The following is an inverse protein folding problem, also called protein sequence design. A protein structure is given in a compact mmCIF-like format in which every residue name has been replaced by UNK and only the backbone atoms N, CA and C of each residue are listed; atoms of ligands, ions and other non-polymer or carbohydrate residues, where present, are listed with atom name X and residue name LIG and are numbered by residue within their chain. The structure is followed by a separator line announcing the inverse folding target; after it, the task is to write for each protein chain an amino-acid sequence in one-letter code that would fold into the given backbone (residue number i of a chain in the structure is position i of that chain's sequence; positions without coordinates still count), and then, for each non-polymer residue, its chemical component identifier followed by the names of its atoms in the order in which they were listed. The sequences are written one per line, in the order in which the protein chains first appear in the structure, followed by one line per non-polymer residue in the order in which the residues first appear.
data_IF_666450476359
#
_entry.id   IF_666450476359
#
_cell.length_a   1.000
_cell.length_b   1.000
_cell.length_c   1.000
_cell.angle_alpha   90.00
_cell.angle_beta   90.00
_cell.angle_gamma   90.00
#
_symmetry.space_group_name_H-M   'P 1'
#
loop_
_entity.id
_entity.type
_entity.pdbx_description
1 polymer ?
#
# COMPACT_ATOMS: atom_id res chain seq x y z
N UNK A 1 9.59 2.19 14.14
CA UNK A 1 9.35 2.00 13.06
C UNK A 1 7.97 0.96 13.90
N UNK A 2 7.87 0.10 14.57
CA UNK A 2 7.21 -0.72 14.72
C UNK A 2 6.03 -0.43 15.47
N UNK A 3 6.13 0.77 16.60
CA UNK A 3 4.78 1.39 16.88
C UNK A 3 4.61 2.30 16.25
N UNK A 4 4.87 3.06 14.95
CA UNK A 4 4.00 3.31 13.97
C UNK A 4 2.65 2.70 13.09
N UNK A 5 3.66 1.29 13.10
CA UNK A 5 3.28 0.21 12.16
C UNK A 5 1.92 -0.06 12.82
N UNK A 6 1.92 -0.89 14.49
CA UNK A 6 0.75 -0.95 15.33
C UNK A 6 -0.41 -0.31 15.15
N UNK A 7 0.12 1.39 15.26
CA UNK A 7 -0.43 2.19 14.93
C UNK A 7 -1.73 2.32 13.81
N UNK A 8 -0.54 2.39 12.69
CA UNK A 8 -1.71 2.32 11.45
C UNK A 8 -2.74 0.73 11.42
N UNK A 9 -1.78 -0.26 12.04
CA UNK A 9 -2.84 -2.03 11.71
C UNK A 9 -4.12 -1.34 12.58
N UNK A 10 -3.86 -0.77 13.67
CA UNK A 10 -5.04 -0.07 14.52
C UNK A 10 -6.03 0.75 14.10
N UNK A 11 -5.27 1.76 13.09
CA UNK A 11 -6.20 2.53 12.55
C UNK A 11 -7.52 1.79 11.23
N UNK A 12 -6.51 1.19 10.85
CA UNK A 12 -7.30 -0.18 9.46
C UNK A 12 -8.21 -0.97 10.38
N UNK A 13 -7.69 -1.38 11.47
CA UNK A 13 -8.85 -2.25 12.18
C UNK A 13 -10.06 -1.17 12.64
N UNK A 14 -9.65 -0.04 13.58
CA UNK A 14 -11.05 0.44 14.03
C UNK A 14 -11.98 1.15 12.20
N UNK A 15 -11.26 1.62 11.70
CA UNK A 15 -12.06 1.74 9.99
C UNK A 15 -12.85 0.92 9.58
N UNK A 16 -12.35 -0.66 9.91
CA UNK A 16 -13.00 -2.01 9.44
C UNK A 16 -14.17 -2.28 10.45
N UNK A 17 -14.10 -2.13 11.43
CA UNK A 17 -14.79 -2.02 12.38
C UNK A 17 -16.25 -1.02 12.22
N UNK A 18 -15.96 0.25 11.87
CA UNK A 18 -17.02 0.81 11.39
C UNK A 18 -18.00 0.72 10.30
N UNK A 19 -17.16 0.39 9.33
CA UNK A 19 -17.52 0.07 7.80
C UNK A 19 -18.31 -1.27 8.14
N UNK A 20 -17.97 -1.85 8.79
CA UNK A 20 -18.63 -3.84 9.15
C UNK A 20 -19.84 -2.91 10.02
N UNK A 21 -19.74 -1.96 10.82
CA UNK A 21 -21.54 -1.59 11.70
C UNK A 21 -22.76 -1.16 10.72
N UNK A 22 -21.43 -0.20 9.87
CA UNK A 22 -22.34 0.55 8.50
C UNK A 22 -23.26 -0.61 7.72
N UNK A 23 -22.76 -1.05 7.17
CA UNK A 23 -22.98 -2.23 6.28
C UNK A 23 -24.05 -3.40 6.49
N UNK A 24 -24.27 -3.69 8.35
CA UNK A 24 -24.92 -4.33 8.80
C UNK A 24 -26.35 -3.63 8.87
N UNK A 25 -25.88 -1.95 9.06
CA UNK A 25 -27.27 -1.43 9.06
C UNK A 25 -27.78 -1.23 7.55
N UNK A 26 -27.09 -1.20 6.59
CA UNK A 26 -27.56 -0.86 4.84
C UNK A 26 -27.37 0.17 4.82
N UNK A 27 -26.56 1.04 5.62
CA UNK A 27 -25.61 2.73 5.17
C UNK A 27 -24.66 2.02 4.36
N UNK A 28 -24.70 2.37 3.15
CA UNK A 28 -23.37 2.70 2.53
C UNK A 28 -22.86 4.17 1.51
N UNK A 29 -21.76 4.44 1.63
CA UNK A 29 -21.38 5.68 1.39
C UNK A 29 -21.32 5.91 -0.21
N UNK A 30 -22.32 6.85 -1.05
CA UNK A 30 -22.42 6.68 -2.20
C UNK A 30 -21.02 8.09 -2.91
N UNK A 31 -20.40 8.87 -2.05
CA UNK A 31 -19.39 9.49 -2.78
C UNK A 31 -17.76 8.75 -2.84
N UNK A 32 -17.32 9.70 -4.05
CA UNK A 32 -16.43 9.75 -4.17
C UNK A 32 -15.20 8.46 -3.40
N UNK A 33 -14.35 9.45 -2.31
CA UNK A 33 -13.79 8.92 -1.48
C UNK A 33 -13.76 9.18 -0.01
N UNK A 34 -14.30 7.50 0.42
CA UNK A 34 -13.82 7.51 1.92
C UNK A 34 -12.82 8.17 2.83
N UNK A 35 -13.09 8.49 4.16
CA UNK A 35 -12.17 9.48 5.00
C UNK A 35 -12.19 10.40 4.86
N UNK A 36 -12.69 11.19 3.76
CA UNK A 36 -12.84 12.86 3.45
C UNK A 36 -13.90 13.44 4.76
N UNK A 37 -13.40 15.08 4.40
CA UNK A 37 -14.80 16.06 5.35
C UNK A 37 -15.94 15.40 4.57
N UNK A 38 -16.14 15.12 3.78
CA UNK A 38 -17.41 14.72 3.00
C UNK A 38 -18.32 13.16 3.92
N UNK A 39 -17.06 12.14 3.71
CA UNK A 39 -17.50 11.14 4.48
C UNK A 39 -17.51 11.45 6.27
N UNK A 40 -16.82 11.99 6.79
CA UNK A 40 -17.39 12.74 7.99
C UNK A 40 -18.45 13.32 8.29
N UNK A 41 -18.91 14.32 6.90
CA UNK A 41 -20.12 14.59 7.19
C UNK A 41 -21.11 13.71 7.05
N UNK A 42 -21.32 12.90 6.07
CA UNK A 42 -22.17 11.72 5.75
C UNK A 42 -22.56 10.77 7.45
N UNK A 43 -21.32 11.01 7.79
CA UNK A 43 -21.38 9.78 8.89
C UNK A 43 -22.37 10.70 10.04
N UNK A 44 -21.94 11.89 10.47
CA UNK A 44 -22.81 12.40 11.48
C UNK A 44 -23.83 12.82 11.02
N UNK A 45 -24.68 12.26 9.74
CA UNK A 45 -25.94 12.78 8.96
C UNK A 45 -26.91 11.24 9.36
N UNK A 46 -26.40 10.27 9.66
CA UNK A 46 -26.58 8.78 10.32
C UNK A 46 -27.53 9.24 11.33
N UNK A 47 -28.93 8.47 11.33
CA UNK A 47 -29.87 8.17 12.15
C UNK A 47 -29.95 6.96 11.91
N UNK A 48 -30.23 6.26 13.37
CA UNK A 48 -30.94 5.05 13.64
C UNK A 48 -31.96 5.13 14.36
N UNK A 49 -33.15 3.86 14.42
CA UNK A 49 -34.37 4.13 14.94
C UNK A 49 -34.01 3.52 16.56
N UNK A 50 -32.99 2.76 16.96
CA UNK A 50 -32.57 2.40 18.21
C UNK A 50 -31.33 3.18 18.76
N UNK A 51 -31.51 3.84 19.74
CA UNK A 51 -30.70 5.32 20.23
C UNK A 51 -29.38 4.40 20.34
N UNK A 52 -29.41 2.99 21.16
CA UNK A 52 -28.04 2.64 21.20
C UNK A 52 -27.12 2.47 20.01
N UNK A 53 -27.78 2.55 18.59
CA UNK A 53 -26.77 2.29 17.32
C UNK A 53 -26.16 3.68 17.38
N UNK A 54 -26.85 5.00 17.79
CA UNK A 54 -26.45 6.35 17.66
C UNK A 54 -25.13 6.02 18.48
N UNK A 55 -25.09 5.84 19.74
CA UNK A 55 -23.94 5.63 20.84
C UNK A 55 -22.55 4.95 19.84
N UNK A 56 -23.21 3.51 19.39
CA UNK A 56 -22.33 3.40 18.90
C UNK A 56 -21.78 3.51 17.85
N UNK A 57 -22.23 4.58 16.70
CA UNK A 57 -21.76 5.02 15.75
C UNK A 57 -20.72 5.69 15.95
N UNK A 58 -21.24 6.58 17.25
CA UNK A 58 -20.65 7.93 17.89
C UNK A 58 -18.78 7.16 18.43
N UNK A 59 -19.11 6.47 19.13
CA UNK A 59 -18.05 5.49 19.45
C UNK A 59 -17.07 5.03 19.11
N UNK A 60 -17.14 4.18 17.32
CA UNK A 60 -16.70 3.63 16.30
C UNK A 60 -15.82 5.07 15.23
N UNK A 61 -16.80 5.85 15.23
CA UNK A 61 -15.88 7.64 14.61
C UNK A 61 -15.03 8.06 15.99
N UNK A 62 -15.84 8.29 17.37
CA UNK A 62 -14.10 8.60 18.15
C UNK A 62 -13.15 7.20 17.91
N UNK A 63 -12.86 5.77 18.20
CA UNK A 63 -11.98 4.83 18.10
C UNK A 63 -11.17 5.73 16.94
N UNK A 64 -11.79 5.85 15.36
CA UNK A 64 -11.20 5.96 14.45
C UNK A 64 -10.07 7.52 14.52
N UNK A 65 -11.11 8.33 15.31
CA UNK A 65 -10.58 9.66 15.09
C UNK A 65 -8.91 9.61 16.23
N UNK A 66 -9.13 9.09 17.33
CA UNK A 66 -7.86 8.85 18.56
C UNK A 66 -6.89 7.72 17.65
N UNK A 67 -7.26 7.04 16.52
CA UNK A 67 -6.22 6.04 16.04
C UNK A 67 -5.27 6.90 15.42
N UNK A 68 -6.12 7.70 14.47
CA UNK A 68 -6.07 8.86 13.51
C UNK A 68 -5.03 9.70 13.58
N UNK A 69 -5.23 10.20 14.91
CA UNK A 69 -4.14 11.69 16.08
C UNK A 69 -3.05 10.49 16.69
N UNK A 70 -3.39 9.54 16.78
CA UNK A 70 -2.09 8.45 17.57
C UNK A 70 -0.86 8.11 16.46
N UNK A 71 -1.64 7.52 15.32
CA UNK A 71 -0.70 7.67 13.78
C UNK A 71 -0.29 8.75 13.48
N UNK A 72 -0.83 9.96 13.49
CA UNK A 72 -0.07 11.55 12.99
C UNK A 72 1.21 11.95 14.11
N UNK A 73 0.80 11.53 15.37
CA UNK A 73 1.90 12.01 16.42
C UNK A 73 3.19 11.04 16.33
N UNK A 74 2.33 9.65 16.11
CA UNK A 74 4.21 8.53 15.94
C UNK A 74 4.71 8.95 14.43
N UNK A 75 3.73 9.52 13.24
CA UNK A 75 4.60 9.76 11.95
C UNK A 75 5.08 11.50 12.00
N UNK A 76 4.73 12.29 12.96
CA UNK A 76 5.79 13.37 13.35
C UNK A 76 7.11 13.26 13.69
N UNK A 77 6.80 12.56 15.02
CA UNK A 77 8.14 12.38 16.17
C UNK A 77 8.76 11.37 14.80
N UNK A 78 8.66 10.32 13.85
CA UNK A 78 9.78 9.97 12.72
C UNK A 78 10.25 10.62 12.18
N UNK A 79 9.32 11.90 11.43
CA UNK A 79 9.88 12.75 10.46
C UNK A 79 11.18 13.56 11.43
N UNK A 80 10.42 14.13 12.37
CA UNK A 80 11.15 14.92 13.64
C UNK A 80 12.80 14.39 13.96
N UNK A 81 13.21 12.59 14.38
CA UNK A 81 13.60 12.01 14.69
C UNK A 81 14.68 11.58 13.72
N UNK A 82 14.33 11.79 12.35
CA UNK A 82 14.85 10.89 11.01
C UNK A 82 15.56 12.16 10.89
N UNK A 83 15.36 13.54 10.47
CA UNK A 83 15.83 14.58 10.17
C UNK A 83 17.43 14.98 11.29
N UNK A 84 17.32 14.28 12.57
CA UNK A 84 18.45 14.48 13.57
C UNK A 84 19.45 13.26 13.29
N UNK A 85 18.67 12.28 12.69
CA UNK A 85 19.67 11.00 12.75
C UNK A 85 20.71 10.93 11.67
N UNK A 86 22.01 10.26 12.07
CA UNK A 86 23.30 10.22 11.30
C UNK A 86 23.20 9.86 9.87
N UNK A 87 21.58 8.34 9.80
CA UNK A 87 21.62 7.84 8.62
C UNK A 87 20.52 9.00 7.84
N UNK A 88 20.39 9.94 7.83
CA UNK A 88 19.15 11.35 7.33
C UNK A 88 19.84 10.90 5.64
N UNK A 89 21.18 11.43 5.38
CA UNK A 89 21.38 10.95 3.97
C UNK A 89 21.61 9.64 3.53
N UNK A 90 21.40 8.96 4.03
CA UNK A 90 20.79 7.36 3.59
C UNK A 90 19.53 7.41 2.96
N UNK A 91 18.73 8.08 4.28
CA UNK A 91 17.25 8.06 4.29
C UNK A 91 16.84 8.99 2.62
N UNK A 92 17.72 9.87 2.90
CA UNK A 92 17.66 10.70 1.16
C UNK A 92 18.22 10.08 0.12
N UNK A 93 19.35 9.30 -0.05
CA UNK A 93 19.46 8.89 -0.92
C UNK A 93 18.63 7.80 -1.50
N UNK A 94 17.85 6.99 -0.53
CA UNK A 94 16.63 6.20 -0.68
C UNK A 94 15.33 6.36 -1.11
N UNK A 95 15.04 7.94 -1.16
CA UNK A 95 14.47 8.91 -1.50
C UNK A 95 14.30 9.50 -2.91
N UNK A 96 15.47 9.32 -3.47
CA UNK A 96 15.75 10.20 -4.39
C UNK A 96 15.21 8.20 -5.79
N UNK A 97 14.74 7.25 -5.35
CA UNK A 97 14.55 6.22 -6.01
C UNK A 97 13.15 6.72 -6.54
N UNK A 98 13.03 6.48 -7.61
CA UNK A 98 11.29 6.36 -8.52
C UNK A 98 10.54 5.81 -7.64
N UNK A 99 10.01 6.42 -7.19
CA UNK A 99 8.59 5.74 -6.30
C UNK A 99 8.88 5.37 -5.09
N UNK A 100 9.38 5.58 -4.03
CA UNK A 100 10.33 5.47 -2.38
C UNK A 100 9.41 6.66 -1.70
N UNK A 101 8.69 6.57 -0.80
CA UNK A 101 7.70 7.09 0.24
C UNK A 101 9.09 7.60 1.19
N UNK A 102 8.56 8.99 1.67
CA UNK A 102 9.35 8.86 3.00
C UNK A 102 9.79 7.44 3.92
N UNK A 103 8.66 7.32 4.75
CA UNK A 103 8.09 6.73 5.10
C UNK A 103 9.00 4.92 5.56
N UNK A 104 8.84 5.05 3.99
CA UNK A 104 9.33 3.51 3.42
C UNK A 104 11.04 3.59 3.50
N UNK A 105 11.64 4.52 3.32
CA UNK A 105 12.85 4.77 3.03
C UNK A 105 13.44 4.86 4.74
N UNK A 106 12.64 5.57 5.48
CA UNK A 106 13.07 5.36 6.78
C UNK A 106 12.82 4.18 7.34
N UNK A 107 11.97 3.04 6.84
CA UNK A 107 11.87 1.91 7.35
C UNK A 107 12.67 1.26 7.00
N UNK A 108 13.24 0.80 5.98
CA UNK A 108 14.20 0.36 5.20
C UNK A 108 15.62 0.94 6.04
N UNK A 109 16.22 1.82 6.07
CA UNK A 109 17.28 2.45 6.87
C UNK A 109 17.53 1.80 8.59
N UNK A 110 16.05 1.85 8.92
CA UNK A 110 15.91 1.18 10.51
C UNK A 110 15.76 -0.11 10.74
N UNK A 111 15.24 -1.22 9.77
CA UNK A 111 14.81 -2.06 9.77
C UNK A 111 16.79 -3.58 9.31
N UNK A 112 16.92 -2.46 8.44
CA UNK A 112 18.28 -3.28 7.93
C UNK A 112 19.66 -2.71 9.03
N UNK A 113 19.66 -1.53 9.37
CA UNK A 113 19.49 -1.41 10.91
C UNK A 113 21.06 -1.19 10.90
N UNK A 114 22.22 -1.93 9.98
CA UNK A 114 23.94 -1.10 9.79
C UNK A 114 24.20 -1.32 8.07
N UNK A 115 24.39 0.17 7.85
CA UNK A 115 24.60 0.71 6.38
C UNK A 115 26.21 0.79 6.61
N UNK A 116 26.99 0.67 7.79
CA UNK A 116 28.19 1.02 7.60
C UNK A 116 28.64 -0.05 7.07
N UNK A 117 28.75 -0.97 6.21
CA UNK A 117 28.81 -2.06 5.29
C UNK A 117 29.11 -1.30 4.17
N UNK A 118 28.83 -0.25 3.67
CA UNK A 118 28.86 0.51 2.65
C UNK A 118 29.39 2.32 2.27
N UNK A 119 30.65 2.15 2.47
CA UNK A 119 30.85 3.34 2.85
C UNK A 119 30.82 4.67 1.92
N UNK A 120 29.74 4.20 1.14
CA UNK A 120 29.68 4.97 -0.45
C UNK A 120 27.99 4.87 -1.06
N UNK A 121 27.20 6.12 -1.26
CA UNK A 121 25.79 5.89 -2.27
C UNK A 121 25.94 4.34 -3.31
N UNK A 122 27.19 4.69 -4.15
CA UNK A 122 27.71 3.58 -5.22
C UNK A 122 27.91 2.28 -4.88
N UNK A 123 28.42 1.94 -4.18
CA UNK A 123 28.76 0.93 -3.52
C UNK A 123 27.17 0.09 -2.85
N UNK A 124 26.38 0.35 -2.52
CA UNK A 124 24.59 -0.14 -2.26
C UNK A 124 24.33 -0.42 -3.86
N UNK A 125 24.18 1.06 -4.47
CA UNK A 125 23.73 1.21 -5.85
C UNK A 125 24.55 -0.29 -6.53
N UNK A 126 25.52 -0.18 -6.46
CA UNK A 126 26.42 -1.71 -6.88
C UNK A 126 26.00 -3.11 -6.44
N UNK A 127 25.67 -3.32 -4.67
CA UNK A 127 24.85 -4.27 -4.57
C UNK A 127 23.76 -4.59 -5.20
N UNK A 128 23.03 -4.10 -5.05
CA UNK A 128 21.89 -3.70 -5.95
C UNK A 128 21.22 -3.73 -7.06
N UNK A 129 22.52 -3.68 -7.83
CA UNK A 129 22.68 -3.88 -8.98
C UNK A 129 21.84 -4.98 -9.85
N UNK A 130 21.46 -4.63 -11.38
CA UNK A 130 20.07 -5.37 -12.03
C UNK A 130 19.89 -6.96 -11.67
N UNK A 131 19.12 -7.24 -10.47
CA UNK A 131 18.42 -8.59 -10.33
C UNK A 131 17.62 -8.45 -9.84
N UNK A 132 16.35 -7.72 -10.49
CA UNK A 132 15.16 -7.65 -9.98
C UNK A 132 13.98 -6.87 -11.49
N UNK A 133 14.10 -7.12 -12.13
CA UNK A 133 13.57 -6.39 -13.11
C UNK A 133 13.02 -7.79 -14.45
N UNK A 134 12.83 -9.27 -13.86
CA UNK A 134 12.39 -10.01 -14.54
C UNK A 134 11.47 -9.97 -15.74
N UNK A 135 11.43 -9.13 -16.75
CA UNK A 135 10.76 -9.23 -18.08
C UNK A 135 9.65 -8.99 -17.87
N UNK A 136 8.84 -7.42 -18.08
CA UNK A 136 7.81 -7.08 -19.01
C UNK A 136 7.68 -8.25 -20.00
N UNK A 137 6.54 -8.56 -20.16
CA UNK A 137 5.89 -9.67 -21.40
C UNK A 137 6.03 -8.61 -22.58
N UNK A 138 7.32 -9.12 -24.02
CA UNK A 138 6.33 -8.99 -25.05
C UNK A 138 6.50 -9.71 -25.90
N UNK A 139 5.34 -10.32 -26.39
CA UNK A 139 4.96 -10.98 -27.71
C UNK A 139 4.61 -12.36 -27.86
N UNK A 140 3.44 -12.58 -27.47
CA UNK A 140 2.95 -13.81 -28.64
C UNK A 140 3.43 -14.18 -29.48
N UNK A 141 2.82 -15.54 -29.99
CA UNK A 141 3.26 -15.74 -31.33
C UNK A 141 4.34 -17.24 -31.53
N UNK A 142 3.49 -18.27 -31.59
CA UNK A 142 4.42 -19.33 -31.58
C UNK A 142 4.50 -20.44 -30.55
N UNK A 143 4.39 -21.70 -29.88
CA UNK A 143 4.14 -22.87 -30.75
C UNK A 143 3.23 -23.32 -29.89
N UNK A 144 1.74 -23.66 -30.50
CA UNK A 144 1.25 -25.53 -30.13
C UNK A 144 0.43 -25.38 -30.82
N UNK A 145 0.55 -26.72 -31.98
CA UNK A 145 -0.43 -27.02 -32.62
C UNK A 145 -0.17 -28.29 -33.53
N UNK A 146 0.85 -29.60 -32.90
CA UNK A 146 1.02 -30.75 -33.09
C UNK A 146 0.02 -31.35 -32.57
N UNK A 147 -0.94 -31.77 -33.30
CA UNK A 147 -1.64 -32.91 -33.49
C UNK A 147 -2.76 -32.91 -34.72
N UNK A 148 -2.45 -34.13 -35.14
CA UNK A 148 -3.56 -34.68 -36.48
C UNK A 148 -3.72 -34.15 -37.66
N UNK A 149 -3.00 -35.39 -38.63
CA UNK A 149 -3.91 -34.97 -40.10
C UNK A 149 -2.60 -35.48 -40.72
N UNK A 150 -2.54 -36.89 -40.95
CA UNK A 150 -1.96 -37.23 -42.17
C UNK A 150 -2.01 -37.13 -43.73
N UNK A 151 -1.52 -37.30 -44.28
CA UNK A 151 -1.43 -37.37 -45.67
C UNK A 151 -2.61 -37.92 -46.82
N UNK A 152 -3.25 -37.12 -47.72
CA UNK A 152 -3.22 -37.51 -48.59
C UNK A 152 -2.96 -36.61 -49.79
N UNK A 153 -2.15 -37.28 -50.56
CA UNK A 153 -1.97 -36.24 -51.91
C UNK A 153 -3.28 -35.88 -53.00
N UNK A 154 -3.04 -34.69 -54.00
CA UNK A 154 -3.51 -35.62 -55.31
C UNK A 154 -2.76 -33.82 -56.32
N UNK A 155 -2.30 -33.77 -56.78
CA UNK A 155 -2.71 -33.07 -58.51
C UNK A 155 -2.45 -31.83 -58.75
N UNK A 156 -1.17 -31.22 -59.48
CA UNK A 156 -1.36 -30.14 -60.31
C UNK A 156 -0.60 -30.14 -61.40
N UNK A 157 -0.92 -30.46 -62.59
CA UNK A 157 0.02 -30.10 -63.50
C UNK A 157 0.32 -31.06 -64.28
N UNK A 158 0.94 -30.95 -65.39
CA UNK A 158 0.60 -30.29 -66.93
C UNK A 158 0.83 -31.14 -68.04
N UNK A 159 0.55 -30.54 -69.19
CA UNK A 159 0.73 -31.14 -70.37
C UNK A 159 0.93 -32.21 -71.14
#
# INVERSE_FOLDING_TARGET
MRAREAASDALKQARQQLQSFLLRHGRIYAGREPWTRAHRRWLTCQAFDHPAHQILLTEYCQAVADASVRLDRLTKLVVETAASWSMAPVVAAYQAMRGVAFMTAVTFVVEIGDVRRFDNPRQLMAYLGPRSVGKLNRRTGQAWRDHEGGQHKSSKGTH
#
